data_IF_836191755044
#
_entry.id   IF_836191755044
#
_cell.length_a   1.000
_cell.length_b   1.000
_cell.length_c   1.000
_cell.angle_alpha   90.00
_cell.angle_beta   90.00
_cell.angle_gamma   90.00
#
_symmetry.space_group_name_H-M   'P 1'
#
loop_
_entity.id
_entity.type
_entity.pdbx_description
1 polymer ?
#
# COMPACT_ATOMS: atom_id res chain seq x y z
N UNK A 1 23.30 -67.30 -41.82
CA UNK A 1 23.13 -65.62 -41.84
C UNK A 1 23.78 -64.70 -40.51
N UNK A 2 25.24 -64.78 -40.58
CA UNK A 2 25.79 -64.34 -40.01
C UNK A 2 26.19 -63.13 -39.19
N UNK A 3 25.83 -61.89 -40.36
CA UNK A 3 25.78 -60.71 -39.56
C UNK A 3 24.90 -59.77 -38.68
N UNK A 4 23.65 -60.50 -38.20
CA UNK A 4 23.04 -60.05 -37.15
C UNK A 4 23.44 -60.07 -35.78
N UNK A 5 24.15 -61.11 -35.45
CA UNK A 5 24.71 -61.43 -34.39
C UNK A 5 25.65 -60.43 -33.71
N UNK A 6 26.60 -59.84 -34.87
CA UNK A 6 27.64 -59.57 -34.31
C UNK A 6 27.25 -57.74 -33.95
N UNK A 7 26.56 -57.39 -34.73
CA UNK A 7 25.50 -55.70 -34.92
C UNK A 7 24.69 -55.79 -33.70
N UNK A 8 24.18 -56.87 -32.85
CA UNK A 8 23.72 -57.40 -31.57
C UNK A 8 24.83 -57.19 -30.45
N UNK A 9 25.71 -57.55 -30.40
CA UNK A 9 26.83 -57.91 -29.73
C UNK A 9 27.69 -56.31 -29.37
N UNK A 10 27.48 -55.94 -30.68
CA UNK A 10 27.99 -54.55 -30.85
C UNK A 10 27.48 -53.58 -29.92
N UNK A 11 26.04 -53.31 -30.47
CA UNK A 11 24.92 -52.77 -29.48
C UNK A 11 25.06 -52.52 -28.14
N UNK A 12 25.63 -53.87 -27.30
CA UNK A 12 24.99 -54.34 -26.36
C UNK A 12 26.75 -53.65 -25.50
N UNK A 13 27.90 -53.96 -26.26
CA UNK A 13 28.89 -53.58 -26.04
C UNK A 13 29.10 -51.68 -25.73
N UNK A 14 28.57 -51.05 -26.84
CA UNK A 14 27.85 -49.62 -26.77
C UNK A 14 27.22 -48.89 -25.83
N UNK A 15 26.27 -50.02 -25.42
CA UNK A 15 25.38 -49.75 -24.22
C UNK A 15 25.62 -50.17 -22.64
N UNK A 16 26.89 -50.83 -23.05
CA UNK A 16 27.22 -50.97 -21.63
C UNK A 16 28.68 -49.65 -21.84
N UNK A 17 29.15 -49.58 -22.75
CA UNK A 17 29.93 -48.04 -21.80
C UNK A 17 29.56 -46.87 -22.12
N UNK A 18 28.29 -46.84 -22.86
CA UNK A 18 27.28 -45.21 -22.57
C UNK A 18 27.02 -45.35 -20.79
N UNK A 19 26.38 -47.15 -20.38
CA UNK A 19 25.74 -46.98 -18.74
C UNK A 19 27.15 -46.91 -18.22
N UNK A 20 28.39 -47.50 -18.29
CA UNK A 20 29.96 -46.55 -17.56
C UNK A 20 29.82 -45.43 -17.43
N UNK A 21 29.88 -44.79 -18.97
CA UNK A 21 29.99 -43.12 -18.75
C UNK A 21 28.96 -42.26 -18.14
N UNK A 22 27.70 -42.74 -17.96
CA UNK A 22 26.86 -42.17 -17.39
C UNK A 22 26.75 -41.97 -15.72
N UNK A 23 27.59 -43.29 -15.46
CA UNK A 23 28.06 -43.71 -14.14
C UNK A 23 28.77 -42.67 -13.26
N UNK A 24 29.88 -42.87 -14.15
CA UNK A 24 31.17 -41.79 -13.99
C UNK A 24 30.75 -40.57 -14.16
N UNK A 25 29.74 -39.88 -15.01
CA UNK A 25 29.46 -38.86 -14.66
C UNK A 25 28.97 -38.52 -13.63
N UNK A 26 27.78 -39.46 -13.39
CA UNK A 26 27.29 -39.21 -12.08
C UNK A 26 28.16 -39.06 -10.81
N UNK A 27 29.15 -40.16 -10.24
CA UNK A 27 30.05 -40.54 -9.98
C UNK A 27 30.72 -38.79 -9.81
N UNK A 28 31.07 -38.34 -10.83
CA UNK A 28 31.98 -36.98 -10.76
C UNK A 28 30.95 -36.02 -10.22
N UNK A 29 29.84 -36.00 -10.50
CA UNK A 29 28.60 -34.63 -10.33
C UNK A 29 28.59 -35.15 -8.69
N UNK A 30 28.42 -35.86 -8.17
CA UNK A 30 28.35 -36.55 -6.38
C UNK A 30 29.43 -36.10 -5.71
N UNK A 31 30.51 -36.31 -6.63
CA UNK A 31 32.61 -36.07 -6.14
C UNK A 31 31.96 -34.03 -5.74
N UNK A 32 31.68 -33.25 -6.84
CA UNK A 32 31.93 -32.02 -6.80
C UNK A 32 30.88 -31.24 -6.31
N UNK A 33 29.60 -32.43 -5.88
CA UNK A 33 28.66 -31.73 -4.81
C UNK A 33 29.16 -31.93 -3.75
N UNK A 34 29.43 -32.77 -3.52
CA UNK A 34 30.09 -33.37 -1.86
C UNK A 34 31.32 -32.39 -1.82
N UNK A 35 32.50 -31.67 -2.45
CA UNK A 35 33.34 -31.10 -2.33
C UNK A 35 32.88 -29.23 -1.90
N UNK A 36 31.96 -29.14 -2.84
CA UNK A 36 31.07 -28.19 -2.47
C UNK A 36 30.36 -27.59 -1.38
N UNK A 37 29.92 -28.67 -1.00
CA UNK A 37 29.28 -28.91 0.28
C UNK A 37 30.21 -28.91 1.29
N UNK A 38 30.98 -29.48 1.39
CA UNK A 38 32.18 -29.51 2.55
C UNK A 38 32.83 -28.18 2.35
N UNK A 39 33.27 -27.66 1.41
CA UNK A 39 33.75 -25.93 1.59
C UNK A 39 33.04 -24.86 2.16
N UNK A 40 31.42 -25.25 2.20
CA UNK A 40 30.22 -24.35 2.00
C UNK A 40 30.13 -24.64 3.89
N UNK A 41 30.66 -25.98 4.32
CA UNK A 41 30.62 -26.29 5.89
C UNK A 41 31.65 -25.54 6.50
N UNK A 42 32.70 -25.55 5.99
CA UNK A 42 34.19 -25.22 5.98
C UNK A 42 34.01 -23.63 6.52
N UNK A 43 33.28 -23.02 5.89
CA UNK A 43 33.56 -21.76 5.73
C UNK A 43 31.98 -21.13 6.70
N UNK A 44 30.95 -22.10 6.91
CA UNK A 44 30.33 -21.94 8.00
C UNK A 44 30.15 -21.63 9.42
N UNK A 45 31.54 -22.20 10.37
CA UNK A 45 32.17 -22.11 11.02
C UNK A 45 31.98 -20.24 11.88
N UNK A 46 31.95 -19.35 11.55
CA UNK A 46 32.11 -18.07 11.41
C UNK A 46 30.35 -17.36 11.29
N UNK A 47 29.45 -18.07 10.51
CA UNK A 47 28.59 -17.56 10.08
C UNK A 47 27.21 -17.43 11.50
N UNK A 48 27.68 -18.83 12.25
CA UNK A 48 27.34 -18.47 13.63
C UNK A 48 27.02 -17.38 14.67
N UNK A 49 28.36 -16.68 14.41
CA UNK A 49 28.93 -16.02 15.57
C UNK A 49 28.82 -14.27 14.92
N UNK A 50 28.38 -14.10 13.68
CA UNK A 50 27.99 -12.99 13.15
C UNK A 50 26.15 -13.50 13.18
N UNK A 51 25.69 -13.97 13.09
CA UNK A 51 24.35 -14.01 13.85
C UNK A 51 24.00 -13.91 14.56
N UNK A 52 24.37 -14.61 15.57
CA UNK A 52 24.17 -14.25 17.47
C UNK A 52 25.12 -13.17 17.59
N UNK A 53 26.24 -12.24 16.89
CA UNK A 53 25.85 -10.63 17.38
C UNK A 53 25.09 -9.90 16.54
N UNK A 54 24.88 -10.17 15.33
CA UNK A 54 23.71 -9.36 15.23
C UNK A 54 22.69 -9.66 15.76
N UNK A 55 21.79 -11.00 15.93
CA UNK A 55 20.79 -11.19 16.85
C UNK A 55 20.39 -10.24 18.10
N UNK A 56 22.24 -10.33 19.00
CA UNK A 56 22.01 -9.45 20.06
C UNK A 56 21.99 -7.91 20.31
N UNK A 57 22.69 -7.37 19.30
CA UNK A 57 22.97 -5.53 18.69
C UNK A 57 21.29 -5.34 18.49
N UNK A 58 20.49 -6.61 17.95
CA UNK A 58 19.15 -6.11 17.51
C UNK A 58 18.18 -5.84 18.64
N UNK A 59 18.37 -7.09 19.48
CA UNK A 59 17.51 -7.23 20.84
C UNK A 59 18.21 -6.33 22.24
N UNK A 60 19.50 -6.05 21.88
CA UNK A 60 19.72 -4.44 22.08
C UNK A 60 19.33 -3.28 22.45
N UNK A 61 19.41 -3.15 21.32
CA UNK A 61 18.71 -1.60 20.68
C UNK A 61 17.62 -1.96 20.81
N UNK A 62 16.33 -2.98 20.33
CA UNK A 62 15.30 -3.07 21.04
C UNK A 62 14.84 -2.73 22.34
N UNK A 63 15.81 -2.81 23.42
CA UNK A 63 15.46 -3.13 24.65
C UNK A 63 15.63 -1.97 24.89
N UNK A 64 16.58 -1.00 24.44
CA UNK A 64 17.00 0.42 24.54
C UNK A 64 15.97 1.62 24.13
N UNK A 65 15.68 1.42 23.04
CA UNK A 65 14.38 1.88 22.29
C UNK A 65 12.91 1.83 23.17
N UNK A 66 12.92 0.49 24.06
CA UNK A 66 11.69 0.64 24.50
C UNK A 66 12.42 1.18 26.12
N UNK A 67 13.43 1.27 26.98
CA UNK A 67 13.25 1.82 28.01
C UNK A 67 13.64 3.54 27.93
N UNK A 68 13.96 3.70 27.06
CA UNK A 68 14.81 4.69 26.53
C UNK A 68 13.97 5.54 25.76
N UNK A 69 12.69 5.48 24.78
CA UNK A 69 12.04 6.30 24.29
C UNK A 69 11.54 5.51 22.89
N UNK A 70 10.01 4.71 23.05
CA UNK A 70 8.81 4.40 22.50
C UNK A 70 7.99 5.29 22.08
N UNK A 71 7.90 6.46 22.46
CA UNK A 71 7.14 7.32 22.41
C UNK A 71 7.72 8.57 21.98
N UNK A 72 8.21 8.89 21.42
CA UNK A 72 8.63 10.37 21.13
C UNK A 72 9.57 10.59 19.59
N UNK A 73 9.66 9.47 19.24
CA UNK A 73 10.48 9.75 18.01
C UNK A 73 8.92 9.01 16.43
N UNK A 74 7.73 8.81 16.94
CA UNK A 74 7.06 8.47 15.75
C UNK A 74 6.07 9.85 16.02
N UNK A 75 5.63 9.80 17.11
CA UNK A 75 4.55 11.09 17.14
C UNK A 75 5.29 12.25 17.43
N UNK A 76 6.20 13.07 16.63
CA UNK A 76 6.11 14.44 17.16
C UNK A 76 6.55 14.62 15.25
N UNK A 77 5.25 14.58 14.45
CA UNK A 77 5.28 15.64 13.43
C UNK A 77 4.28 16.73 14.62
N UNK A 78 4.53 17.53 14.91
CA UNK A 78 3.84 19.01 15.72
C UNK A 78 2.88 19.30 14.83
N UNK A 79 1.75 18.65 14.94
CA UNK A 79 0.57 18.96 14.22
C UNK A 79 0.18 20.58 14.52
N UNK A 80 0.58 20.69 15.96
CA UNK A 80 0.48 22.30 16.14
C UNK A 80 1.26 23.05 15.81
N UNK A 81 2.23 23.17 15.23
CA UNK A 81 3.24 24.00 14.04
C UNK A 81 2.50 23.69 12.73
N UNK A 82 2.06 22.84 12.52
CA UNK A 82 1.75 22.52 11.49
C UNK A 82 -0.07 23.13 10.78
N UNK A 83 -0.45 22.81 11.74
CA UNK A 83 -1.81 23.87 11.76
C UNK A 83 -1.87 25.19 11.85
N UNK A 84 -0.67 25.88 12.69
CA UNK A 84 -0.55 27.29 12.96
C UNK A 84 0.15 27.74 11.29
N UNK A 85 1.51 27.01 11.06
CA UNK A 85 1.32 27.13 9.70
C UNK A 85 0.56 27.07 8.33
N UNK A 86 -0.57 26.33 8.44
CA UNK A 86 -1.55 25.80 7.37
C UNK A 86 -2.22 27.46 7.62
N UNK A 87 -2.67 27.55 9.24
CA UNK A 87 -3.81 28.65 9.40
C UNK A 87 -2.85 30.16 8.56
N UNK A 88 -1.81 30.32 9.03
CA UNK A 88 -0.83 31.63 8.53
C UNK A 88 -0.85 31.14 6.73
N UNK A 89 -0.92 30.42 5.87
CA UNK A 89 -0.74 30.31 4.75
C UNK A 89 -2.11 30.83 3.50
N UNK A 90 -3.02 30.00 4.37
CA UNK A 90 -5.37 30.33 4.21
C UNK A 90 -5.21 32.02 4.34
N UNK A 91 -4.29 32.27 5.60
CA UNK A 91 -5.45 33.97 6.04
C UNK A 91 -4.21 34.91 5.04
N UNK A 92 -2.87 34.32 4.32
CA UNK A 92 -2.55 35.20 3.48
C UNK A 92 -3.16 35.20 1.97
N UNK A 93 -3.66 33.96 1.20
CA UNK A 93 -4.13 33.42 0.59
C UNK A 93 -5.73 34.27 0.17
N UNK A 94 -6.22 34.09 0.83
CA UNK A 94 -7.97 35.08 1.59
C UNK A 94 -7.66 36.64 1.71
N UNK A 95 -7.03 36.85 2.12
CA UNK A 95 -6.29 38.47 1.89
C UNK A 95 -5.71 38.75 0.59
N UNK A 96 -5.06 37.94 -0.08
CA UNK A 96 -4.65 38.57 -1.34
C UNK A 96 -6.10 37.92 -2.48
N UNK A 97 -6.40 37.26 -2.13
CA UNK A 97 -8.11 36.91 -2.92
C UNK A 97 -8.92 38.21 -2.76
N UNK A 98 -9.13 38.73 -1.84
CA UNK A 98 -9.72 39.76 -1.48
C UNK A 98 -9.07 40.84 -1.74
N UNK A 99 -7.87 41.52 -1.68
CA UNK A 99 -7.34 42.56 -2.33
C UNK A 99 -7.95 42.61 -4.09
N UNK A 100 -7.79 41.61 -4.61
CA UNK A 100 -7.63 41.44 -6.26
C UNK A 100 -9.24 41.44 -6.49
N UNK A 101 -10.27 40.77 -5.64
CA UNK A 101 -11.64 41.79 -5.11
C UNK A 101 -12.22 42.82 -5.63
N UNK A 102 -11.03 43.14 -4.52
CA UNK A 102 -11.65 44.49 -4.21
C UNK A 102 -11.40 45.76 -5.15
N UNK A 103 -9.92 45.43 -6.06
CA UNK A 103 -9.28 46.01 -7.48
C UNK A 103 -10.05 45.53 -8.37
N UNK A 104 -10.81 44.77 -8.34
CA UNK A 104 -11.91 44.44 -9.64
C UNK A 104 -12.99 44.79 -9.70
N UNK A 105 -13.60 45.31 -8.43
CA UNK A 105 -14.61 46.30 -8.29
C UNK A 105 -14.51 47.46 -8.68
N UNK A 106 -13.47 48.07 -8.53
CA UNK A 106 -13.14 49.89 -8.75
C UNK A 106 -12.95 49.77 -10.70
N UNK A 107 -12.92 48.62 -11.61
CA UNK A 107 -12.73 48.46 -13.01
C UNK A 107 -13.98 48.36 -13.53
N UNK A 108 -14.89 47.85 -13.01
CA UNK A 108 -15.81 47.43 -13.62
C UNK A 108 -17.50 48.34 -12.45
N UNK A 109 -17.46 49.78 -12.17
CA UNK A 109 -18.27 50.45 -12.75
C UNK A 109 -19.25 50.74 -14.19
N UNK A 110 -19.82 49.53 -14.61
CA UNK A 110 -19.93 49.59 -15.59
C UNK A 110 -21.31 48.46 -15.68
N UNK A 111 -22.82 48.51 -15.65
CA UNK A 111 -23.69 46.87 -16.00
C UNK A 111 -23.65 46.15 -15.25
N UNK A 112 -24.51 46.12 -13.98
CA UNK A 112 -25.77 45.67 -13.42
C UNK A 112 -25.52 44.20 -12.69
N UNK A 113 -25.60 44.25 -11.00
CA UNK A 113 -26.12 44.29 -10.43
C UNK A 113 -26.40 42.46 -10.74
N UNK A 114 -26.20 41.39 -9.26
CA UNK A 114 -27.24 40.53 -8.88
C UNK A 114 -26.95 39.07 -9.56
N UNK A 115 -25.50 38.74 -9.86
CA UNK A 115 -25.79 37.41 -9.42
C UNK A 115 -23.71 37.11 -9.23
N UNK A 116 -23.75 37.34 -7.49
CA UNK A 116 -22.67 36.64 -6.51
C UNK A 116 -22.18 38.04 -5.40
N UNK A 117 -23.01 37.68 -4.05
CA UNK A 117 -23.36 38.21 -3.37
C UNK A 117 -23.71 37.16 -2.11
N UNK A 118 -23.16 36.06 -2.03
CA UNK A 118 -23.81 34.77 -0.77
C UNK A 118 -23.70 33.66 -1.65
N UNK A 119 -22.05 32.99 -1.86
CA UNK A 119 -21.74 31.65 -2.28
C UNK A 119 -21.75 31.13 -0.26
N UNK A 120 -22.73 30.76 0.11
CA UNK A 120 -23.03 30.16 1.23
C UNK A 120 -22.54 28.81 1.09
N UNK A 121 -21.60 28.18 1.65
CA UNK A 121 -21.10 26.82 1.80
C UNK A 121 -21.89 25.94 1.76
N UNK A 122 -23.14 25.96 2.37
CA UNK A 122 -23.90 25.14 2.53
C UNK A 122 -24.79 25.27 1.28
N UNK A 123 -25.18 26.24 0.17
CA UNK A 123 -25.86 26.18 -0.74
C UNK A 123 -25.09 24.87 -1.86
N UNK A 124 -23.65 24.90 -2.32
CA UNK A 124 -22.84 24.07 -3.06
C UNK A 124 -23.08 22.10 -2.50
N UNK A 125 -22.89 22.74 -1.26
CA UNK A 125 -22.97 21.40 -0.71
C UNK A 125 -24.30 20.63 -0.51
N UNK A 126 -25.51 21.42 -0.54
CA UNK A 126 -26.90 21.17 -0.74
C UNK A 126 -27.12 21.00 -2.25
N UNK A 127 -26.40 21.38 -3.39
CA UNK A 127 -26.46 21.26 -4.88
C UNK A 127 -25.39 20.02 -5.17
N UNK A 128 -24.59 19.86 -4.25
CA UNK A 128 -23.72 18.19 -4.72
C UNK A 128 -24.57 17.57 -3.87
N UNK A 129 -25.38 17.25 -2.49
CA UNK A 129 -26.38 16.25 -1.89
C UNK A 129 -27.86 16.34 -3.07
N UNK A 130 -28.03 17.34 -3.41
CA UNK A 130 -29.41 16.91 -4.13
C UNK A 130 -28.46 16.48 -5.76
N UNK A 131 -27.50 16.53 -6.34
CA UNK A 131 -26.86 15.83 -7.26
C UNK A 131 -26.87 14.51 -7.24
N UNK A 132 -26.44 13.69 -5.89
CA UNK A 132 -25.86 12.33 -5.38
C UNK A 132 -27.64 11.88 -4.74
N UNK A 133 -28.45 12.72 -4.90
CA UNK A 133 -29.69 12.50 -3.83
C UNK A 133 -30.07 11.21 -4.90
N UNK A 134 -30.14 9.95 -3.67
CA UNK A 134 -31.11 8.49 -4.32
C UNK A 134 -29.54 7.63 -5.32
N UNK A 135 -28.67 8.39 -5.46
CA UNK A 135 -27.37 7.59 -6.08
C UNK A 135 -26.88 6.69 -5.13
N UNK A 136 -25.99 5.66 -5.82
CA UNK A 136 -25.92 4.60 -5.25
C UNK A 136 -24.27 5.16 -5.13
N UNK A 137 -23.32 5.58 -4.39
CA UNK A 137 -22.21 5.54 -3.85
C UNK A 137 -21.55 4.01 -3.52
N UNK A 138 -20.15 3.59 -4.50
CA UNK A 138 -19.75 2.48 -4.03
C UNK A 138 -17.98 3.02 -3.34
N UNK A 139 -17.62 3.10 -2.07
CA UNK A 139 -16.70 2.83 -1.40
C UNK A 139 -15.65 1.58 -0.70
N UNK A 140 -14.19 1.55 -0.95
CA UNK A 140 -13.66 0.43 -0.64
C UNK A 140 -13.01 0.72 0.30
N UNK A 141 -14.00 -0.19 1.60
CA UNK A 141 -13.13 -0.13 3.13
C UNK A 141 -12.23 -1.05 3.35
N UNK A 142 -10.70 -0.48 3.70
CA UNK A 142 -9.74 -1.58 4.30
C UNK A 142 -9.49 -1.74 5.56
N UNK A 143 -10.00 -0.93 6.53
CA UNK A 143 -10.22 -0.86 7.83
C UNK A 143 -10.92 0.07 8.89
N UNK A 144 -11.18 -0.55 9.80
CA UNK A 144 -11.62 0.43 10.99
C UNK A 144 -10.94 -0.18 12.25
N UNK A 145 -10.48 1.15 12.61
CA UNK A 145 -9.45 1.10 13.86
C UNK A 145 -10.51 2.11 15.03
N UNK A 146 -9.29 1.41 16.30
CA UNK A 146 -10.53 2.02 17.05
C UNK A 146 -9.33 3.31 17.66
N UNK A 147 -8.28 3.80 17.85
CA UNK A 147 -7.45 4.65 18.18
C UNK A 147 -6.91 5.33 16.60
N UNK A 148 -6.78 6.48 16.73
CA UNK A 148 -5.62 7.00 16.07
C UNK A 148 -4.67 6.65 15.76
N UNK A 149 -4.07 5.49 15.67
CA UNK A 149 -2.36 5.09 16.22
C UNK A 149 -1.73 5.21 14.37
N UNK A 150 -2.84 4.98 13.45
CA UNK A 150 -2.00 4.58 12.53
C UNK A 150 -2.80 5.31 11.02
N UNK A 151 -2.22 6.94 10.82
CA UNK A 151 -2.96 7.32 9.45
C UNK A 151 -2.16 6.39 8.43
N UNK A 152 -2.51 5.24 8.18
CA UNK A 152 -2.24 4.21 7.17
C UNK A 152 -2.58 4.62 5.99
N UNK A 153 -3.02 5.96 5.55
CA UNK A 153 -3.31 6.85 4.38
C UNK A 153 -3.04 8.44 4.63
N UNK A 154 -1.70 8.72 3.87
CA UNK A 154 -1.53 9.84 4.00
C UNK A 154 -2.79 10.56 3.49
N UNK A 155 -3.47 11.70 3.88
CA UNK A 155 -4.80 12.36 2.87
C UNK A 155 -4.43 12.97 1.88
N UNK A 156 -2.93 12.77 1.33
CA UNK A 156 -2.08 13.54 0.21
C UNK A 156 -2.40 12.92 -0.88
N UNK A 157 -2.42 11.79 -0.87
CA UNK A 157 -2.06 10.53 -1.81
C UNK A 157 -2.98 9.61 -2.34
N UNK A 158 -4.28 9.80 -1.52
CA UNK A 158 -5.76 8.97 -1.19
C UNK A 158 -6.49 9.87 -0.76
N UNK A 159 -7.67 10.01 -2.38
CA UNK A 159 -8.98 10.69 -1.33
C UNK A 159 -9.34 9.84 -0.32
N UNK A 160 -9.22 9.61 1.14
CA UNK A 160 -9.59 8.67 2.11
C UNK A 160 -10.58 9.81 3.01
N UNK A 161 -11.73 9.16 3.21
CA UNK A 161 -13.06 9.82 4.12
C UNK A 161 -12.82 9.11 5.44
N UNK A 162 -11.73 9.23 6.34
CA UNK A 162 -12.21 9.38 7.89
C UNK A 162 -13.20 9.96 8.90
N UNK A 163 -14.45 8.56 8.37
CA UNK A 163 -15.74 9.18 9.10
C UNK A 163 -15.36 8.90 10.22
N UNK A 164 -15.56 9.90 11.77
CA UNK A 164 -15.68 9.19 13.24
C UNK A 164 -17.29 9.39 13.27
N UNK A 165 -17.86 8.04 13.31
CA UNK A 165 -19.20 7.60 13.67
C UNK A 165 -18.55 6.79 14.60
N UNK A 166 -19.13 6.52 16.02
CA UNK A 166 -19.22 6.28 17.03
C UNK A 166 -17.63 5.72 17.82
N UNK A 167 -17.08 6.68 18.02
CA UNK A 167 -16.02 6.55 17.87
C UNK A 167 -14.45 5.54 17.36
N UNK A 168 -14.87 5.14 16.15
CA UNK A 168 -13.72 3.89 15.38
C UNK A 168 -13.36 5.32 14.27
N UNK A 169 -12.30 5.24 13.38
CA UNK A 169 -11.89 5.37 12.34
C UNK A 169 -11.93 4.87 11.48
N UNK A 170 -13.01 5.05 10.31
CA UNK A 170 -13.46 3.90 9.44
C UNK A 170 -12.15 4.71 8.19
N UNK A 171 -11.54 3.79 7.27
CA UNK A 171 -10.13 3.83 6.60
C UNK A 171 -11.29 3.58 5.49
N UNK A 172 -11.52 4.20 4.49
CA UNK A 172 -12.12 4.04 2.92
C UNK A 172 -11.36 4.42 1.81
N UNK A 173 -11.23 4.19 0.53
CA UNK A 173 -10.48 4.31 -0.41
C UNK A 173 -11.40 4.87 -1.65
N UNK A 174 -11.28 5.77 -2.11
CA UNK A 174 -12.34 6.00 -3.02
C UNK A 174 -13.85 5.90 -3.44
N UNK A 175 -14.17 6.80 -4.46
CA UNK A 175 -15.67 7.18 -4.71
C UNK A 175 -16.20 6.65 -5.71
N UNK A 176 -16.76 5.60 -5.57
CA UNK A 176 -17.07 4.62 -7.45
C UNK A 176 -18.81 5.09 -7.51
N UNK A 177 -19.27 5.85 -8.78
CA UNK A 177 -20.54 5.57 -8.86
C UNK A 177 -21.44 3.65 -9.45
N UNK A 178 -20.45 3.15 -10.23
CA UNK A 178 -20.17 1.19 -9.97
C UNK A 178 -19.81 0.48 -9.53
N UNK A 179 -20.30 -0.33 -9.53
CA UNK A 179 -19.67 -1.46 -8.90
C UNK A 179 -18.43 -2.37 -8.66
N UNK A 180 -18.78 -2.30 -10.32
CA UNK A 180 -17.21 -3.11 -11.06
C UNK A 180 -16.34 -2.18 -10.80
N UNK A 181 -16.21 -0.81 -10.91
CA UNK A 181 -14.40 0.03 -10.56
C UNK A 181 -14.54 0.05 -9.00
N UNK A 182 -15.52 -0.48 -8.11
CA UNK A 182 -15.09 -0.48 -6.86
C UNK A 182 -14.43 -1.79 -6.66
N UNK A 183 -15.36 -2.89 -7.36
CA UNK A 183 -14.39 -4.06 -7.36
C UNK A 183 -13.03 -4.06 -7.59
N UNK A 184 -12.47 -3.31 -9.11
CA UNK A 184 -11.25 -3.83 -9.48
C UNK A 184 -10.44 -2.62 -8.89
N UNK A 185 -10.47 -1.94 -7.81
CA UNK A 185 -9.65 -1.48 -6.83
C UNK A 185 -9.53 -2.19 -5.53
N UNK A 186 -10.61 -3.14 -5.21
CA UNK A 186 -10.42 -3.94 -3.97
C UNK A 186 -9.43 -5.64 -4.50
N UNK A 187 -9.75 -5.69 -5.64
CA UNK A 187 -8.84 -6.89 -5.72
C UNK A 187 -7.14 -5.81 -6.25
N UNK A 188 -7.19 -4.62 -6.24
CA UNK A 188 -5.80 -4.02 -6.44
C UNK A 188 -5.37 -4.01 -4.98
N UNK A 189 -6.23 -3.39 -3.73
CA UNK A 189 -6.04 -3.41 -2.39
C UNK A 189 -5.89 -5.04 -2.05
N UNK A 190 -6.62 -5.79 -2.44
CA UNK A 190 -5.92 -7.40 -1.70
C UNK A 190 -4.87 -7.96 -2.40
N UNK A 191 -4.74 -7.87 -3.34
CA UNK A 191 -3.06 -8.33 -3.61
C UNK A 191 -1.97 -7.03 -3.54
N UNK A 192 -2.12 -5.78 -2.75
CA UNK A 192 -0.76 -5.25 -1.92
C UNK A 192 -1.01 -5.86 -0.61
N UNK A 193 -2.08 -6.38 0.03
CA UNK A 193 -2.00 -7.13 1.32
C UNK A 193 -3.10 -6.54 2.38
N UNK A 194 -4.09 -5.70 1.71
CA UNK A 194 -5.59 -5.38 2.55
C UNK A 194 -6.94 -7.03 2.04
N UNK A 195 -6.32 -7.89 3.19
CA UNK A 195 -6.92 -9.26 2.64
C UNK A 195 -8.91 -8.93 3.36
N UNK A 196 -8.55 -8.12 4.16
CA UNK A 196 -10.32 -7.52 4.64
C UNK A 196 -10.83 -6.49 3.96
N UNK A 197 -10.19 -6.41 2.79
CA UNK A 197 -10.79 -5.21 1.64
C UNK A 197 -12.50 -5.42 1.46
N UNK A 198 -13.35 -4.54 1.65
CA UNK A 198 -14.66 -5.00 0.85
C UNK A 198 -14.79 -3.51 0.39
N UNK A 199 -16.48 -3.93 -0.58
CA UNK A 199 -16.70 -2.87 -0.67
C UNK A 199 -18.13 -2.37 -0.09
N UNK A 200 -18.57 -0.64 -0.16
CA UNK A 200 -19.69 -0.94 0.56
C UNK A 200 -20.17 -0.07 -0.06
N UNK A 201 -21.93 0.04 -0.10
CA UNK A 201 -22.61 1.00 -0.55
C UNK A 201 -22.98 2.23 0.13
N UNK A 202 -23.26 3.38 -0.87
CA UNK A 202 -23.92 4.48 0.58
C UNK A 202 -24.97 5.45 -0.55
N UNK A 203 -25.97 5.72 0.05
CA UNK A 203 -26.94 6.39 -0.64
C UNK A 203 -27.13 7.12 0.52
N UNK A 204 -27.04 8.85 -0.12
CA UNK A 204 -27.29 10.15 0.62
C UNK A 204 -26.32 9.57 2.27
N UNK A 205 -24.90 9.50 2.29
CA UNK A 205 -24.28 9.32 3.50
C UNK A 205 -24.29 7.82 4.03
N UNK A 206 -25.71 7.47 4.32
CA UNK A 206 -25.97 5.71 4.53
C UNK A 206 -25.58 4.97 4.18
N UNK A 207 -25.03 3.56 4.73
CA UNK A 207 -24.33 2.69 4.34
C UNK A 207 -25.73 1.78 3.92
N UNK A 208 -25.88 1.64 3.07
CA UNK A 208 -27.02 0.54 2.53
C UNK A 208 -26.46 -1.48 2.54
N UNK A 209 -25.50 -1.09 1.77
CA UNK A 209 -24.82 -3.23 1.69
C UNK A 209 -23.44 -3.01 1.31
N UNK A 210 -23.14 -4.04 2.03
CA UNK A 210 -21.41 -4.90 1.71
C UNK A 210 -21.37 -5.67 0.53
N UNK A 211 -20.84 -5.18 -0.45
CA UNK A 211 -20.59 -6.44 -1.43
C UNK A 211 -19.45 -7.08 -1.45
N UNK A 212 -18.95 -8.45 -1.71
CA UNK A 212 -18.29 -8.37 -1.47
C UNK A 212 -17.61 -9.41 -3.10
#
# INVERSE_FOLDING_TARGET
>A
MPFIEEEKFKLIQEDLDNAKLKREEAESELSSTQEELAALKKSSKTLPIFLGLLLGLALGAAYYFYVNGGDSAINNLDVESIKKKEAYRVLDSINRAQARAARNNEESSDNINDISSNINTETITNEVTENINGKTIYSVQIGVLSENKYPLLSSEVIPSTVTTNDGYFKYSLGLYTTLDEAKDLQKELIKIGFNDAFVASYINGERQKIHN
#
